data_IF_171198103087
#
_entry.id   IF_171198103087
#
_cell.length_a   1.000
_cell.length_b   1.000
_cell.length_c   1.000
_cell.angle_alpha   90.00
_cell.angle_beta   90.00
_cell.angle_gamma   90.00
#
_symmetry.space_group_name_H-M   'P 1'
#
loop_
_entity.id
_entity.type
_entity.pdbx_description
1 polymer ?
#
# COMPACT_ATOMS: atom_id res chain seq x y z
N UNK A 1 21.82 -5.74 9.49
CA UNK A 1 20.53 -5.24 9.39
C UNK A 1 20.61 -4.07 9.58
N UNK A 2 21.20 -3.15 10.73
CA UNK A 2 21.57 -1.33 10.31
C UNK A 2 21.41 -1.48 9.10
N UNK A 3 22.27 -1.97 8.24
CA UNK A 3 22.37 -1.57 6.82
C UNK A 3 20.97 -1.55 5.93
N UNK A 4 20.43 -2.75 5.92
CA UNK A 4 19.01 -2.86 5.18
C UNK A 4 17.94 -1.14 5.20
N UNK A 5 18.16 -1.26 6.80
CA UNK A 5 16.81 -0.04 7.68
C UNK A 5 17.70 1.26 6.66
N UNK A 6 18.75 1.53 7.25
CA UNK A 6 18.97 2.80 6.60
C UNK A 6 19.64 2.92 4.97
N UNK A 7 19.62 1.86 4.48
CA UNK A 7 19.37 2.14 2.63
C UNK A 7 17.67 2.28 2.87
N UNK A 8 16.75 1.21 3.17
CA UNK A 8 15.25 1.71 3.04
C UNK A 8 14.52 2.77 3.20
N UNK A 9 15.28 3.71 4.16
CA UNK A 9 15.22 4.87 4.95
C UNK A 9 15.42 6.12 4.12
N UNK A 10 16.43 5.76 2.87
CA UNK A 10 17.20 6.85 2.23
C UNK A 10 16.69 6.99 0.45
N UNK A 11 15.93 5.57 0.49
CA UNK A 11 14.84 5.79 -1.21
C UNK A 11 14.13 6.73 -1.05
N UNK A 12 13.34 7.13 -2.42
CA UNK A 12 12.37 7.60 -2.74
C UNK A 12 11.49 7.55 -1.97
N UNK A 13 10.73 8.66 -1.57
CA UNK A 13 9.19 8.23 -0.63
C UNK A 13 8.17 8.30 -1.57
N UNK A 14 8.49 8.49 -2.89
CA UNK A 14 6.83 8.39 -3.40
C UNK A 14 7.65 7.76 -5.06
N UNK A 15 6.52 7.56 -5.99
CA UNK A 15 6.30 7.86 -7.38
C UNK A 15 6.36 8.78 -7.53
N UNK A 16 6.81 8.89 -9.09
CA UNK A 16 6.97 9.92 -9.99
C UNK A 16 5.89 9.81 -11.16
N UNK A 17 5.63 10.57 -12.19
CA UNK A 17 5.15 10.70 -13.05
C UNK A 17 6.46 10.56 -14.19
N UNK A 18 6.19 10.83 -15.79
CA UNK A 18 7.09 10.13 -16.30
C UNK A 18 8.09 11.09 -16.52
N UNK A 19 7.94 12.30 -16.70
CA UNK A 19 9.10 13.41 -16.26
C UNK A 19 9.50 13.60 -15.38
N UNK A 20 9.30 12.55 -14.33
CA UNK A 20 10.50 13.19 -12.96
C UNK A 20 10.20 14.60 -12.64
N UNK A 21 9.03 14.59 -12.72
CA UNK A 21 8.96 16.44 -12.16
C UNK A 21 7.73 16.33 -11.07
N UNK A 22 6.73 15.78 -10.72
CA UNK A 22 5.88 15.15 -9.50
C UNK A 22 5.67 14.54 -9.08
N UNK A 23 5.06 14.39 -7.74
CA UNK A 23 5.07 13.19 -7.22
C UNK A 23 4.19 12.85 -6.99
N UNK A 24 3.93 11.19 -7.41
CA UNK A 24 2.84 10.32 -6.86
C UNK A 24 2.46 10.00 -5.65
N UNK A 25 2.00 8.53 -5.76
CA UNK A 25 1.51 7.75 -4.59
C UNK A 25 3.12 7.05 -3.76
N UNK A 26 2.62 7.18 -2.43
CA UNK A 26 3.68 6.53 -1.59
C UNK A 26 4.50 5.37 -1.66
N UNK A 27 5.48 5.04 -1.80
CA UNK A 27 6.28 3.71 -1.85
C UNK A 27 6.40 2.98 -0.34
N UNK A 28 5.38 2.35 -0.34
CA UNK A 28 4.74 1.92 1.19
C UNK A 28 5.38 0.75 1.45
N UNK A 29 5.62 -0.10 0.51
CA UNK A 29 6.16 -1.74 0.96
C UNK A 29 7.03 -1.84 0.02
N UNK A 30 8.05 -2.94 0.68
CA UNK A 30 9.40 -3.52 0.40
C UNK A 30 8.64 -5.18 0.16
N UNK A 31 9.29 -5.78 -0.61
CA UNK A 31 9.34 -7.17 -0.25
C UNK A 31 10.86 -7.86 -0.84
N UNK A 32 11.01 -8.93 -0.43
CA UNK A 32 12.62 -9.37 -0.42
C UNK A 32 12.66 -11.34 -0.52
N UNK A 33 12.92 -11.26 -1.57
CA UNK A 33 12.55 -12.81 -1.77
C UNK A 33 12.08 -12.66 -3.49
N UNK A 34 11.35 -13.36 -3.90
CA UNK A 34 10.27 -13.77 -5.18
C UNK A 34 8.68 -13.34 -4.87
N UNK A 35 8.35 -12.15 -4.86
CA UNK A 35 7.33 -11.41 -4.57
C UNK A 35 6.19 -11.88 -6.14
N UNK A 36 6.18 -12.41 -6.83
CA UNK A 36 5.49 -12.78 -8.17
C UNK A 36 5.16 -14.46 -7.55
N UNK A 37 5.47 -15.20 -6.93
CA UNK A 37 5.48 -16.27 -7.01
C UNK A 37 4.43 -15.96 -5.30
N UNK A 38 4.95 -15.72 -4.32
CA UNK A 38 4.23 -15.31 -3.47
C UNK A 38 2.69 -14.60 -3.39
N UNK A 39 2.98 -13.22 -4.26
CA UNK A 39 1.28 -12.87 -4.67
C UNK A 39 0.48 -13.28 -5.05
N UNK A 40 1.07 -14.55 -6.41
CA UNK A 40 -0.12 -15.11 -6.86
C UNK A 40 -0.29 -16.75 -6.24
N UNK A 41 0.38 -17.28 -5.25
CA UNK A 41 -0.38 -18.09 -4.41
C UNK A 41 -1.18 -17.22 -3.05
N UNK A 42 -1.24 -15.97 -3.01
CA UNK A 42 -2.38 -14.94 -2.36
C UNK A 42 -3.34 -14.26 -2.90
N UNK A 43 -3.16 -14.85 -4.04
CA UNK A 43 -4.32 -14.38 -4.70
C UNK A 43 -4.63 -13.13 -5.31
N UNK A 44 -3.53 -13.19 -5.90
CA UNK A 44 -2.79 -11.77 -6.80
C UNK A 44 -3.17 -12.33 -8.08
N UNK A 45 -3.18 -11.51 -9.58
CA UNK A 45 -3.29 -11.40 -10.35
C UNK A 45 -2.40 -10.71 -11.60
N UNK A 46 -1.85 -10.41 -12.59
CA UNK A 46 -1.15 -9.84 -13.25
C UNK A 46 -2.07 -8.70 -13.82
N UNK A 47 -2.15 -7.52 -14.00
CA UNK A 47 -2.87 -6.66 -14.97
C UNK A 47 -2.58 -6.44 -16.04
N UNK A 48 -3.24 -6.81 -16.82
CA UNK A 48 -3.10 -5.81 -18.39
C UNK A 48 -2.36 -4.65 -18.53
N UNK A 49 -1.72 -4.61 -19.85
CA UNK A 49 -1.11 -3.27 -20.48
C UNK A 49 -2.55 -2.77 -20.43
N UNK A 50 -1.76 -1.63 -21.08
CA UNK A 50 -3.03 -0.33 -21.08
C UNK A 50 -2.97 -0.44 -22.62
N UNK A 51 -3.78 -1.00 -23.16
CA UNK A 51 -4.06 -1.00 -24.78
C UNK A 51 -5.74 0.00 -25.06
N UNK A 52 -6.34 -0.13 -26.21
CA UNK A 52 -7.13 0.41 -26.96
C UNK A 52 -8.33 -0.49 -26.19
N UNK A 53 -8.17 -2.13 -26.37
CA UNK A 53 -9.12 -3.14 -26.17
C UNK A 53 -9.35 -3.37 -24.40
N UNK A 54 -7.98 -3.17 -23.72
CA UNK A 54 -8.50 -2.90 -22.27
C UNK A 54 -9.15 -2.12 -22.02
N UNK A 55 -8.89 -0.52 -22.40
CA UNK A 55 -9.56 0.76 -22.61
C UNK A 55 -11.27 0.14 -22.93
N UNK A 56 -11.70 -0.02 -23.58
CA UNK A 56 -13.01 -0.44 -24.50
C UNK A 56 -13.37 -1.61 -23.07
N UNK A 57 -12.82 -2.66 -22.92
CA UNK A 57 -13.40 -3.20 -21.73
C UNK A 57 -13.58 -2.60 -20.36
N UNK A 58 -12.39 -1.78 -19.70
CA UNK A 58 -12.67 -1.16 -18.99
C UNK A 58 -13.77 -0.25 -18.58
N UNK A 59 -14.56 0.33 -19.74
CA UNK A 59 -15.75 1.48 -19.83
C UNK A 59 -16.80 0.62 -20.05
N UNK A 60 -17.24 -0.69 -20.64
CA UNK A 60 -18.01 -1.47 -20.94
C UNK A 60 -18.31 -1.98 -19.63
N UNK A 61 -17.18 -2.76 -18.74
CA UNK A 61 -17.55 -3.64 -17.19
C UNK A 61 -18.26 -2.33 -16.59
N UNK A 62 -17.61 -1.03 -16.40
CA UNK A 62 -17.92 -0.19 -15.58
C UNK A 62 -19.62 0.63 -15.66
N UNK A 63 -19.80 0.38 -17.49
CA UNK A 63 -21.14 0.83 -17.50
C UNK A 63 -22.21 -0.74 -17.29
N UNK A 64 -21.39 -1.85 -17.81
CA UNK A 64 -22.31 -2.93 -17.34
C UNK A 64 -22.55 -3.53 -16.05
N UNK A 65 -21.62 -2.73 -15.14
CA UNK A 65 -21.68 -3.83 -13.69
C UNK A 65 -21.02 -4.55 -13.32
N UNK A 66 -20.21 -5.22 -14.65
CA UNK A 66 -19.50 -6.58 -14.98
C UNK A 66 -17.83 -6.49 -14.43
N UNK A 67 -17.30 -7.88 -13.94
CA UNK A 67 -15.93 -7.99 -13.24
C UNK A 67 -15.23 -7.55 -14.53
N UNK A 68 -14.36 -7.08 -14.50
CA UNK A 68 -13.01 -6.87 -15.37
C UNK A 68 -11.72 -7.52 -14.50
N UNK A 69 -11.50 -8.44 -13.74
CA UNK A 69 -10.30 -8.89 -12.97
C UNK A 69 -8.97 -8.46 -13.44
N UNK A 70 -8.84 -8.59 -14.88
CA UNK A 70 -7.84 -8.02 -14.78
C UNK A 70 -7.26 -6.53 -15.85
N UNK A 71 -7.98 -5.68 -15.06
CA UNK A 71 -8.57 -4.50 -15.91
C UNK A 71 -6.69 -3.61 -15.58
N UNK A 72 -6.15 -3.06 -16.97
CA UNK A 72 -5.18 -2.10 -16.56
C UNK A 72 -5.05 -0.90 -15.70
N UNK A 73 -3.69 -0.67 -15.07
CA UNK A 73 -3.33 0.50 -14.21
C UNK A 73 -2.13 1.47 -15.07
N UNK A 74 -2.88 2.60 -14.35
CA UNK A 74 -1.61 3.35 -15.20
C UNK A 74 -0.43 3.46 -14.77
N UNK A 75 0.30 3.66 -15.56
CA UNK A 75 2.22 3.67 -15.40
C UNK A 75 2.63 4.75 -14.21
N UNK A 76 3.52 4.42 -13.41
CA UNK A 76 4.00 4.95 -12.40
C UNK A 76 5.74 5.21 -12.48
N UNK A 77 6.31 5.91 -11.89
CA UNK A 77 7.93 5.82 -12.23
C UNK A 77 8.37 5.64 -10.87
N UNK A 78 9.55 4.61 -10.81
CA UNK A 78 10.23 4.92 -9.72
C UNK A 78 11.73 4.73 -10.04
N UNK A 79 13.18 5.14 -9.38
CA UNK A 79 14.47 4.68 -9.99
C UNK A 79 14.86 5.22 -11.52
N UNK A 80 13.94 6.43 -11.78
CA UNK A 80 13.80 7.06 -13.43
C UNK A 80 12.91 5.72 -14.17
N UNK A 81 12.36 4.52 -13.74
CA UNK A 81 11.79 3.79 -14.74
C UNK A 81 10.66 3.42 -14.40
N UNK A 82 9.50 2.94 -14.96
CA UNK A 82 8.01 2.35 -14.97
C UNK A 82 8.65 1.39 -14.84
N UNK A 83 7.19 1.28 -13.76
CA UNK A 83 7.03 -0.01 -12.70
C UNK A 83 7.33 -1.66 -13.24
N UNK A 84 8.80 -2.41 -13.29
CA UNK A 84 8.65 -3.89 -13.72
C UNK A 84 7.12 -4.44 -13.77
N UNK A 85 6.62 -4.68 -12.78
CA UNK A 85 5.24 -5.33 -12.62
C UNK A 85 4.41 -4.58 -12.10
N UNK A 86 2.84 -4.81 -12.69
CA UNK A 86 1.76 -4.91 -11.70
C UNK A 86 0.81 -5.73 -11.56
N UNK A 87 0.31 -5.35 -10.34
CA UNK A 87 -0.50 -6.99 -10.44
C UNK A 87 -1.75 -6.46 -8.94
N UNK A 88 -2.98 -7.23 -8.96
CA UNK A 88 -4.04 -6.90 -8.56
C UNK A 88 -4.22 -7.53 -7.54
N UNK A 89 -5.33 -7.34 -6.72
CA UNK A 89 -6.60 -8.47 -6.31
C UNK A 89 -8.00 -7.72 -6.45
N UNK A 90 -8.92 -8.44 -6.53
CA UNK A 90 -10.08 -8.10 -6.77
C UNK A 90 -10.86 -7.84 -5.03
N UNK A 91 -11.84 -7.37 -4.59
CA UNK A 91 -12.74 -7.73 -3.38
C UNK A 91 -13.70 -7.68 -3.52
N UNK A 92 -14.71 -7.84 -3.02
CA UNK A 92 -15.89 -8.46 -3.18
C UNK A 92 -16.85 -7.61 -4.36
N UNK A 93 -16.21 -6.31 -4.39
CA UNK A 93 -17.56 -5.56 -5.30
C UNK A 93 -16.39 -5.52 -6.30
N UNK A 94 -16.54 -4.99 -7.49
CA UNK A 94 -15.79 -5.23 -8.74
C UNK A 94 -15.27 -3.51 -9.14
N UNK A 95 -15.47 -2.77 -8.03
CA UNK A 95 -15.03 -1.38 -8.47
C UNK A 95 -14.14 -1.04 -6.85
N UNK A 96 -13.80 -1.70 -6.57
CA UNK A 96 -13.02 -2.28 -4.94
C UNK A 96 -11.58 -2.84 -5.22
N UNK A 97 -10.44 -2.45 -6.27
CA UNK A 97 -9.34 -3.17 -6.26
C UNK A 97 -7.99 -2.79 -5.25
N UNK A 98 -7.24 -3.64 -4.66
CA UNK A 98 -6.18 -3.62 -4.42
C UNK A 98 -5.05 -3.14 -5.96
N UNK A 99 -4.49 -2.71 -5.80
CA UNK A 99 -3.47 -2.46 -6.81
C UNK A 99 -1.76 -2.48 -6.45
N UNK A 100 -1.18 -2.81 -7.11
CA UNK A 100 0.27 -2.94 -6.57
C UNK A 100 1.56 -3.07 -7.80
N UNK A 101 2.37 -1.77 -7.49
CA UNK A 101 3.57 -1.61 -8.57
C UNK A 101 4.88 -2.23 -8.20
N UNK A 102 5.39 -2.38 -8.39
CA UNK A 102 6.57 -3.33 -7.95
C UNK A 102 8.01 -2.84 -8.66
N UNK A 103 8.85 -2.25 -8.40
CA UNK A 103 10.00 -2.24 -9.33
C UNK A 103 11.06 -3.01 -7.87
N UNK A 104 12.43 -3.51 -9.07
CA UNK A 104 13.46 -4.70 -8.57
C UNK A 104 14.28 -3.49 -8.34
N UNK A 105 15.03 -3.63 -6.78
CA UNK A 105 15.74 -2.34 -6.32
C UNK A 105 16.86 -3.16 -6.94
N UNK A 106 18.00 -1.54 -7.09
CA UNK A 106 19.59 -2.39 -7.30
C UNK A 106 20.20 -2.90 -6.54
N UNK A 107 19.87 -3.21 -5.41
CA UNK A 107 20.77 -4.15 -4.32
C UNK A 107 19.46 -5.55 -3.94
N UNK A 108 20.31 -6.35 -2.93
CA UNK A 108 20.13 -7.56 -2.65
C UNK A 108 20.08 -7.25 -0.97
N UNK A 109 19.67 -8.03 -0.24
CA UNK A 109 19.08 -8.07 1.24
C UNK A 109 19.56 -9.90 1.70
N UNK A 110 20.09 -10.66 2.45
CA UNK A 110 20.55 -12.05 2.75
C UNK A 110 20.72 -12.43 0.94
N UNK A 111 21.19 -12.10 -0.21
CA UNK A 111 21.43 -12.84 -1.79
C UNK A 111 20.29 -12.75 -2.05
N UNK A 112 18.95 -12.32 -1.69
CA UNK A 112 17.46 -12.34 -1.97
C UNK A 112 17.44 -11.20 -2.65
N UNK A 113 16.70 -11.33 -3.82
CA UNK A 113 16.50 -9.62 -4.69
C UNK A 113 15.07 -8.94 -3.82
N UNK A 114 15.82 -7.96 -3.78
CA UNK A 114 14.32 -6.24 -3.03
C UNK A 114 13.50 -5.77 -4.08
N UNK A 115 12.58 -6.05 -3.63
CA UNK A 115 11.17 -5.21 -4.32
C UNK A 115 10.71 -3.93 -3.81
N UNK A 116 11.08 -2.56 -4.42
CA UNK A 116 10.25 -1.36 -3.71
C UNK A 116 8.57 -1.84 -4.52
N UNK A 117 7.51 -1.49 -3.72
CA UNK A 117 6.29 -1.36 -3.63
C UNK A 117 5.32 -0.24 -3.47
N UNK A 118 4.31 -0.25 -4.62
CA UNK A 118 3.38 1.00 -4.16
C UNK A 118 2.32 -0.38 -4.39
N UNK A 119 1.45 -0.18 -2.98
CA UNK A 119 -0.08 -0.37 -2.91
C UNK A 119 -1.09 0.66 -2.57
N UNK A 120 -2.49 0.63 -3.31
CA UNK A 120 -3.46 1.44 -3.00
C UNK A 120 -4.62 0.43 -2.87
N UNK A 121 -5.44 1.13 -2.42
CA UNK A 121 -7.12 0.86 -3.13
C UNK A 121 -7.88 1.46 -4.09
N UNK A 122 -8.44 0.80 -5.18
CA UNK A 122 -9.15 2.21 -5.63
C UNK A 122 -10.99 1.90 -4.84
N UNK A 123 -11.43 2.79 -4.97
CA UNK A 123 -12.75 3.41 -4.55
C UNK A 123 -14.04 3.64 -5.54
N UNK A 124 -13.43 4.06 -6.60
CA UNK A 124 -14.31 4.65 -7.67
C UNK A 124 -13.26 4.93 -8.93
N UNK A 125 -14.25 5.27 -10.32
CA UNK A 125 -13.63 5.70 -11.03
C UNK A 125 -13.67 7.48 -11.22
N UNK A 126 -13.17 8.37 -12.10
CA UNK A 126 -13.27 9.72 -12.14
C UNK A 126 -12.25 9.88 -13.30
N UNK A 127 -13.61 10.99 -14.23
CA UNK A 127 -12.81 11.59 -15.76
C UNK A 127 -12.04 12.78 -15.28
N UNK A 128 -10.74 12.61 -15.71
CA UNK A 128 -9.86 13.59 -15.63
C UNK A 128 -8.99 13.96 -16.74
N UNK A 129 -8.21 15.42 -17.03
CA UNK A 129 -7.55 14.92 -18.14
C UNK A 129 -6.09 14.92 -17.41
N UNK A 130 -5.94 14.74 -16.64
CA UNK A 130 -4.13 14.11 -16.05
C UNK A 130 -3.69 12.65 -16.14
N UNK A 131 -5.51 11.95 -16.90
CA UNK A 131 -4.95 10.48 -17.28
C UNK A 131 -4.57 10.34 -18.89
N UNK A 132 -4.00 9.79 -19.41
CA UNK A 132 -4.06 9.88 -21.05
C UNK A 132 -5.15 8.93 -21.60
N UNK A 133 -6.07 8.81 -20.42
CA UNK A 133 -7.20 7.62 -21.24
C UNK A 133 -8.62 8.65 -20.90
N UNK A 134 -8.49 9.54 -19.82
CA UNK A 134 -9.49 10.70 -20.00
C UNK A 134 -10.49 9.75 -18.45
N UNK A 135 -9.78 9.17 -17.82
CA UNK A 135 -10.62 8.08 -16.75
C UNK A 135 -9.17 7.88 -15.82
N UNK A 136 -9.90 7.66 -14.68
CA UNK A 136 -8.76 7.26 -13.62
C UNK A 136 -9.38 6.26 -12.85
N UNK A 137 -8.28 5.64 -11.85
CA UNK A 137 -9.22 5.28 -10.79
C UNK A 137 -9.52 6.26 -9.68
N UNK A 138 -10.15 6.43 -8.32
CA UNK A 138 -10.08 7.22 -7.32
C UNK A 138 -9.49 6.30 -6.51
N UNK A 139 -8.58 6.63 -5.64
CA UNK A 139 -7.70 6.12 -4.49
C UNK A 139 -8.31 6.04 -3.54
N UNK A 140 -7.98 4.97 -2.21
CA UNK A 140 -8.80 5.09 -0.90
C UNK A 140 -7.92 5.83 -0.67
N UNK A 141 -8.28 7.36 0.43
CA UNK A 141 -7.43 8.21 1.26
C UNK A 141 -6.79 7.54 2.76
N UNK A 142 -6.97 6.45 2.82
CA UNK A 142 -6.63 5.80 4.07
C UNK A 142 -5.45 4.41 3.60
N UNK A 143 -3.99 5.21 2.86
CA UNK A 143 -3.59 4.13 2.04
C UNK A 143 -2.85 3.24 2.66
N UNK A 144 -2.42 3.36 4.14
CA UNK A 144 -2.23 2.32 4.91
C UNK A 144 -2.42 0.90 4.87
N UNK A 145 -4.34 1.10 5.06
CA UNK A 145 -4.94 -0.05 5.07
C UNK A 145 -5.01 -1.29 4.02
N UNK A 146 -4.41 -0.36 2.47
CA UNK A 146 -3.85 -1.44 1.47
C UNK A 146 -2.77 -1.97 2.04
N UNK A 147 -1.84 -1.47 2.91
CA UNK A 147 -0.35 -2.17 2.91
C UNK A 147 -0.77 -3.21 4.43
N UNK A 148 -1.85 -2.87 5.18
CA UNK A 148 -2.28 -3.96 6.22
C UNK A 148 -2.95 -5.01 5.54
N UNK A 149 -3.84 -5.03 4.84
CA UNK A 149 -4.66 -6.24 3.97
C UNK A 149 -3.06 -6.75 3.32
N UNK A 150 -2.39 -6.00 2.52
CA UNK A 150 -1.23 -7.21 2.21
C UNK A 150 -0.64 -8.16 3.36
N UNK A 151 -0.24 -7.21 3.86
CA UNK A 151 0.61 -8.08 5.19
C UNK A 151 -0.57 -9.17 5.64
N UNK A 152 -1.48 -9.12 6.04
CA UNK A 152 -2.62 -10.16 5.95
C UNK A 152 -3.14 -11.23 5.09
N UNK A 153 -2.98 -10.74 4.26
CA UNK A 153 -2.92 -11.20 2.61
C UNK A 153 -1.68 -12.45 2.51
N UNK A 154 -0.55 -11.91 3.27
CA UNK A 154 0.33 -12.77 2.91
C UNK A 154 0.40 -14.00 4.08
N UNK A 155 0.26 -13.19 5.23
CA UNK A 155 0.13 -13.50 6.93
C UNK A 155 -0.38 -14.96 6.69
N UNK A 156 -1.75 -14.86 5.83
CA UNK A 156 -2.92 -16.22 5.66
C UNK A 156 -2.51 -17.17 5.08
N UNK A 157 -1.57 -16.66 4.07
CA UNK A 157 -1.12 -18.17 3.06
C UNK A 157 0.22 -18.39 3.53
N UNK A 158 0.78 -18.33 4.86
CA UNK A 158 1.76 -18.62 5.28
C UNK A 158 3.28 -18.27 4.42
N UNK A 159 2.90 -16.96 3.89
CA UNK A 159 4.13 -16.25 3.19
C UNK A 159 4.65 -14.97 3.59
N UNK A 160 4.58 -15.12 4.75
CA UNK A 160 5.81 -14.17 5.76
C UNK A 160 6.93 -14.79 6.53
N UNK A 161 8.33 -14.87 6.26
CA UNK A 161 9.32 -15.04 6.94
C UNK A 161 9.37 -14.50 8.35
N UNK A 162 9.63 -12.72 7.61
CA UNK A 162 10.19 -11.94 8.49
C UNK A 162 9.32 -10.70 8.16
N UNK A 163 9.01 -9.77 8.78
CA UNK A 163 8.17 -8.52 8.95
C UNK A 163 8.60 -7.42 9.85
N UNK A 164 8.71 -6.38 8.98
CA UNK A 164 9.21 -5.11 10.12
C UNK A 164 8.23 -3.70 9.35
N UNK A 165 8.65 -2.56 9.64
CA UNK A 165 7.96 -1.36 9.50
C UNK A 165 9.61 -0.55 9.24
N UNK A 166 9.45 0.39 8.49
CA UNK A 166 11.25 1.45 8.05
C UNK A 166 10.00 2.71 7.72
N UNK A 167 10.54 4.00 8.04
CA UNK A 167 10.23 5.20 7.83
C UNK A 167 11.00 5.32 6.13
N UNK A 168 10.52 6.40 5.55
CA UNK A 168 10.66 6.78 4.43
C UNK A 168 9.87 6.78 3.21
N UNK A 169 8.16 6.58 3.32
CA UNK A 169 7.14 6.61 2.99
C UNK A 169 7.03 7.99 3.21
N UNK A 170 5.61 8.54 2.11
CA UNK A 170 5.30 9.79 2.38
C UNK A 170 4.32 10.26 3.64
N UNK A 171 4.53 10.57 4.48
CA UNK A 171 3.85 10.74 5.83
C UNK A 171 2.93 11.87 5.34
N UNK A 172 1.50 11.83 5.85
CA UNK A 172 0.29 12.84 5.77
C UNK A 172 -0.71 12.35 6.72
N UNK A 173 -1.07 13.63 7.25
CA UNK A 173 -2.05 13.38 8.01
C UNK A 173 -3.54 13.54 7.65
N UNK A 174 -5.14 13.28 8.31
CA UNK A 174 -5.97 13.38 7.62
C UNK A 174 -6.42 14.80 7.80
N UNK A 175 -5.72 15.95 8.09
CA UNK A 175 -6.22 17.09 8.31
C UNK A 175 -5.33 18.24 7.59
N UNK A 176 -4.07 17.43 6.64
CA UNK A 176 -3.42 17.63 5.90
C UNK A 176 -2.53 16.95 5.10
N UNK A 177 -4.12 16.12 3.96
CA UNK A 177 -3.77 15.17 3.37
C UNK A 177 -2.62 15.58 2.40
N UNK A 178 -1.90 15.03 1.66
CA UNK A 178 -0.93 15.10 0.68
C UNK A 178 -1.94 14.50 -1.16
N UNK A 179 -1.42 14.92 -1.82
CA UNK A 179 -2.47 14.74 -3.24
C UNK A 179 -1.16 13.82 -4.07
N UNK A 180 -2.23 12.82 -4.97
CA UNK A 180 -1.48 11.74 -5.75
C UNK A 180 -1.30 12.81 -7.40
N UNK A 181 -0.67 12.31 -8.13
CA UNK A 181 -0.57 12.60 -9.60
C UNK A 181 -1.95 13.06 -10.08
N UNK A 182 -2.97 12.33 -9.71
CA UNK A 182 -4.50 12.49 -10.25
C UNK A 182 -5.11 13.42 -9.00
N UNK A 183 -4.61 14.29 -8.34
CA UNK A 183 -5.19 14.93 -7.20
C UNK A 183 -6.25 14.20 -6.49
N UNK A 184 -5.99 13.29 -6.26
CA UNK A 184 -6.03 12.72 -5.26
C UNK A 184 -5.89 12.33 -3.43
N UNK A 185 -6.40 13.04 -2.53
CA UNK A 185 -6.13 12.84 -1.39
C UNK A 185 -5.47 11.71 -0.63
N UNK A 186 -4.49 11.93 0.10
CA UNK A 186 -4.78 10.73 1.06
C UNK A 186 -3.61 11.01 2.08
N UNK A 187 -3.53 10.49 3.46
CA UNK A 187 -3.10 10.26 4.56
C UNK A 187 -2.34 8.83 4.58
N UNK A 188 -1.03 8.95 5.48
CA UNK A 188 -0.54 7.78 5.38
C UNK A 188 0.56 8.04 7.30
N UNK A 189 0.59 7.07 8.02
CA UNK A 189 2.10 7.53 9.20
C UNK A 189 3.75 7.41 8.23
N UNK A 190 3.65 7.41 6.76
CA UNK A 190 4.91 6.96 6.48
C UNK A 190 5.73 6.49 6.32
N UNK A 191 5.00 5.35 6.70
CA UNK A 191 6.13 3.26 7.33
C UNK A 191 6.03 3.00 6.07
N UNK A 192 6.82 2.16 6.01
CA UNK A 192 6.98 1.07 4.81
C UNK A 192 6.86 -0.45 5.87
N UNK A 193 6.17 -1.08 5.21
CA UNK A 193 6.29 -2.22 5.13
C UNK A 193 7.32 -3.01 4.39
N UNK A 194 7.76 -3.94 5.45
CA UNK A 194 9.03 -5.06 4.65
C UNK A 194 8.50 -6.22 5.26
N UNK A 195 8.72 -7.05 3.90
CA UNK A 195 8.48 -8.04 4.27
C UNK A 195 9.26 -9.28 3.53
N UNK A 196 10.07 -10.31 4.26
CA UNK A 196 10.91 -11.35 3.72
C UNK A 196 10.14 -12.49 3.38
N UNK A 197 9.61 -13.13 2.27
CA UNK A 197 8.88 -13.83 1.70
C UNK A 197 10.26 -15.30 1.61
N UNK A 198 8.98 -15.93 1.93
CA UNK A 198 9.50 -17.60 2.37
C UNK A 198 9.62 -18.29 1.01
N UNK A 199 10.85 -19.47 0.92
CA UNK A 199 10.84 -20.09 0.20
C UNK A 199 9.36 -21.03 -0.08
N UNK A 200 9.39 -21.92 1.44
CA UNK A 200 8.37 -22.43 1.67
C UNK A 200 7.41 -21.66 2.76
N UNK A 201 5.41 -22.31 2.99
CA UNK A 201 4.59 -21.76 3.45
C UNK A 201 5.86 -22.08 5.15
N UNK A 202 5.37 -20.96 5.67
CA UNK A 202 5.75 -20.64 7.41
C UNK A 202 4.25 -20.82 8.28
N UNK A 203 4.63 -21.57 9.66
CA UNK A 203 3.36 -20.95 10.48
C UNK A 203 3.34 -19.79 11.17
N UNK A 204 2.54 -18.93 11.33
CA UNK A 204 1.93 -18.01 11.84
C UNK A 204 3.12 -17.74 13.43
N UNK A 205 3.25 -18.92 14.30
CA UNK A 205 3.93 -18.77 15.30
C UNK A 205 5.65 -18.70 15.06
N UNK A 206 6.16 -18.89 14.04
CA UNK A 206 7.69 -18.99 13.62
C UNK A 206 7.59 -17.91 12.49
N UNK A 207 6.75 -16.77 12.49
CA UNK A 207 7.11 -15.49 11.65
C UNK A 207 8.08 -14.61 12.73
N UNK A 208 9.16 -14.14 12.17
CA UNK A 208 9.74 -13.30 13.11
C UNK A 208 9.20 -11.51 12.69
N UNK A 209 9.61 -11.07 13.69
CA UNK A 209 9.84 -9.08 13.48
C UNK A 209 10.93 -8.68 13.35
N UNK A 210 11.33 -8.10 12.56
CA UNK A 210 12.52 -7.42 11.98
C UNK A 210 13.08 -6.27 13.82
N UNK A 211 14.42 -7.03 14.45
CA UNK A 211 14.71 -6.39 15.44
C UNK A 211 14.99 -5.01 15.62
N UNK A 212 14.90 -4.09 14.56
CA UNK A 212 14.89 -2.73 14.75
C UNK A 212 13.25 -2.09 15.30
N UNK A 213 12.41 -3.03 15.28
CA UNK A 213 10.84 -2.53 16.11
C UNK A 213 11.10 -2.32 17.46
N UNK A 214 12.37 -3.69 17.90
CA UNK A 214 11.97 -3.35 19.15
C UNK A 214 12.82 -2.04 19.80
N UNK A 215 13.77 -2.00 19.08
CA UNK A 215 14.81 -0.22 19.42
C UNK A 215 13.84 0.78 19.70
N UNK A 216 12.90 1.00 18.97
CA UNK A 216 11.77 2.16 19.16
C UNK A 216 11.30 1.98 20.08
N UNK A 217 11.25 1.84 21.48
CA UNK A 217 10.53 1.44 22.78
C UNK A 217 9.00 1.84 22.60
N UNK A 218 8.44 1.33 23.37
CA UNK A 218 6.90 1.40 23.29
C UNK A 218 6.67 3.05 23.20
N UNK A 219 5.53 2.95 21.99
CA UNK A 219 4.85 4.13 21.68
C UNK A 219 4.84 4.40 23.23
N UNK A 220 4.98 5.64 23.79
CA UNK A 220 4.09 6.27 25.29
C UNK A 220 2.84 6.66 24.71
N UNK A 221 1.70 5.46 25.54
CA UNK A 221 0.50 5.42 25.30
C UNK A 221 -0.02 6.34 26.16
N UNK A 222 -0.41 7.56 25.13
CA UNK A 222 -0.84 9.18 25.57
C UNK A 222 -1.65 8.63 26.69
N UNK A 223 -1.36 9.68 27.70
CA UNK A 223 -2.07 9.68 29.12
C UNK A 223 -3.47 9.21 29.08
N UNK A 224 -4.20 7.78 29.28
CA UNK A 224 -5.36 7.79 29.35
C UNK A 224 -6.15 9.02 30.11
N UNK A 225 -6.98 9.87 29.36
CA UNK A 225 -7.80 10.58 29.70
C UNK A 225 -8.58 10.47 31.54
N UNK A 226 -8.32 10.45 32.48
CA UNK A 226 -8.65 10.52 33.90
C UNK A 226 -9.96 10.42 33.51
N UNK A 227 -10.85 9.56 33.48
CA UNK A 227 -12.22 9.40 33.72
C UNK A 227 -12.89 10.86 34.70
N UNK A 228 -13.55 11.83 34.28
CA UNK A 228 -14.39 12.76 34.99
C UNK A 228 -14.96 12.37 35.18
N UNK A 229 -15.18 11.55 36.92
CA UNK A 229 -16.67 11.35 37.92
C UNK A 229 -18.14 11.81 37.62
N UNK A 230 -18.80 11.22 37.20
CA UNK A 230 -19.96 12.00 37.73
C UNK A 230 -20.30 12.95 38.84
N UNK A 231 -20.78 14.07 38.72
CA UNK A 231 -21.03 14.94 39.89
C UNK A 231 -22.63 14.08 40.16
N UNK A 232 -22.45 14.04 41.58
CA UNK A 232 -23.70 13.67 42.44
C UNK A 232 -25.35 14.64 41.83
N UNK A 233 -26.15 14.24 40.92
CA UNK A 233 -27.26 14.62 41.14
C UNK A 233 -28.06 15.29 42.34
N UNK A 234 -28.17 16.64 42.73
CA UNK A 234 -28.43 17.19 44.29
C UNK A 234 -30.05 16.86 43.79
N UNK A 235 -30.75 16.24 44.51
CA UNK A 235 -32.36 16.04 44.68
C UNK A 235 -32.91 17.06 44.76
N UNK A 236 -33.65 18.30 44.12
CA UNK A 236 -33.89 19.36 44.82
C UNK A 236 -35.75 19.69 45.16
N UNK A 237 -35.89 19.39 45.78
CA UNK A 237 -37.26 19.64 46.66
C UNK A 237 -37.47 20.97 47.33
N UNK A 238 -38.23 21.36 46.51
CA UNK A 238 -38.69 23.06 46.78
C UNK A 238 -40.17 22.73 47.32
N UNK A 239 -40.34 23.77 48.50
CA UNK A 239 -41.74 23.67 49.13
C UNK A 239 -42.64 23.99 48.41
#
# INVERSE_FOLDING_TARGET
>A
MAGLRSALEQLACCTMDAAGTDQGDPLNVVLVGQPLVALSRAGWSFTHRIDLRSIEREIGAALSGTAYPVAPVSSLYAFGRKQDVAMQRARQTLTRRNHMRLWLAPFRFEGQDVWLGQISRDIGIKITPKSPTLTTHVIDPAIDESRAYLLQSLFTHGLVQRYGFVKGSAAATRSSPRLNLTDDPFFSDGLRLVVVLPEHPVEPSAVQVFPWEEAEGPIASGQSDEARKPEPITDGTAP
#
